data_IF_637384420923
#
_entry.id   IF_637384420923
#
_cell.length_a   1.000
_cell.length_b   1.000
_cell.length_c   1.000
_cell.angle_alpha   90.00
_cell.angle_beta   90.00
_cell.angle_gamma   90.00
#
_symmetry.space_group_name_H-M   'P 1'
#
loop_
_entity.id
_entity.type
_entity.pdbx_description
1 polymer ?
#
# COMPACT_ATOMS: atom_id res chain seq x y z
N UNK A 1 -1.55 -16.85 -3.18
CA UNK A 1 -2.73 -16.51 -4.39
C UNK A 1 -3.40 -15.33 -4.41
N UNK A 2 -4.50 -15.10 -3.27
CA UNK A 2 -5.17 -13.64 -3.47
C UNK A 2 -4.65 -12.38 -3.46
N UNK A 3 -3.79 -12.30 -2.61
CA UNK A 3 -2.57 -11.31 -2.38
C UNK A 3 -1.31 -11.08 -3.52
N UNK A 4 -1.02 -12.19 -3.77
CA UNK A 4 -0.15 -12.05 -4.97
C UNK A 4 -1.11 -11.23 -6.24
N UNK A 5 -2.25 -12.02 -6.43
CA UNK A 5 -3.23 -11.66 -7.58
C UNK A 5 -3.11 -10.10 -7.41
N UNK A 6 -3.65 -9.87 -6.05
CA UNK A 6 -3.58 -8.25 -6.25
C UNK A 6 -2.64 -7.41 -6.42
N UNK A 7 -1.42 -7.93 -6.12
CA UNK A 7 -0.18 -6.90 -6.83
C UNK A 7 0.24 -7.13 -8.11
N UNK A 8 -0.61 -8.23 -8.56
CA UNK A 8 -0.46 -8.50 -10.16
C UNK A 8 -1.45 -7.58 -10.98
N UNK A 9 -2.74 -7.55 -10.28
CA UNK A 9 -3.65 -6.42 -10.81
C UNK A 9 -3.33 -4.99 -10.60
N UNK A 10 -2.41 -4.70 -9.95
CA UNK A 10 -1.88 -3.18 -9.36
C UNK A 10 -0.43 -2.93 -10.84
N UNK A 11 0.16 -3.69 -10.70
CA UNK A 11 1.08 -4.13 -12.11
C UNK A 11 0.14 -3.33 -13.21
N UNK A 12 -0.94 -4.40 -13.59
CA UNK A 12 -1.87 -4.28 -14.67
C UNK A 12 -2.18 -2.85 -14.76
N UNK A 13 -2.82 -2.24 -14.16
CA UNK A 13 -2.99 -0.82 -13.76
C UNK A 13 -1.70 0.15 -14.83
N UNK A 14 -0.72 -0.69 -15.41
CA UNK A 14 0.59 0.01 -16.11
C UNK A 14 0.25 -0.31 -17.64
N UNK A 15 -0.43 -1.41 -17.65
CA UNK A 15 -0.92 -2.44 -18.98
C UNK A 15 -0.86 -1.32 -20.06
N UNK A 16 -0.45 -0.80 -21.20
CA UNK A 16 -0.86 -0.35 -22.54
C UNK A 16 -2.16 -1.20 -23.16
N UNK A 17 -2.34 -2.48 -22.37
CA UNK A 17 -3.63 -2.84 -23.15
C UNK A 17 -5.03 -2.58 -22.63
N UNK A 18 -5.51 -1.89 -23.15
CA UNK A 18 -6.77 -1.23 -22.38
C UNK A 18 -7.75 -2.54 -21.90
N UNK A 19 -7.68 -3.62 -21.98
CA UNK A 19 -8.74 -4.47 -21.62
C UNK A 19 -7.90 -4.74 -19.84
N UNK A 20 -6.63 -5.45 -20.38
CA UNK A 20 -6.20 -5.48 -18.72
C UNK A 20 -6.02 -4.86 -17.86
N UNK A 21 -6.00 -3.16 -17.99
CA UNK A 21 -6.26 -2.19 -17.47
C UNK A 21 -7.36 -2.05 -16.76
N UNK A 22 -8.35 -2.14 -17.59
CA UNK A 22 -9.24 -2.03 -17.18
C UNK A 22 -10.35 -2.92 -16.01
N UNK A 23 -9.76 -4.73 -16.53
CA UNK A 23 -9.92 -5.65 -15.76
C UNK A 23 -8.91 -5.14 -14.61
N UNK A 24 -8.07 -4.77 -13.95
CA UNK A 24 -6.93 -4.18 -13.18
C UNK A 24 -7.71 -3.62 -12.13
N UNK A 25 -8.20 -2.05 -12.98
CA UNK A 25 -8.15 -1.04 -12.31
C UNK A 25 -9.25 -1.43 -11.25
N UNK A 26 -10.91 -2.20 -12.61
CA UNK A 26 -11.95 -2.52 -11.65
C UNK A 26 -11.48 -3.45 -10.31
N UNK A 27 -10.69 -4.74 -10.50
CA UNK A 27 -10.57 -5.23 -9.23
C UNK A 27 -9.78 -4.64 -8.01
N UNK A 28 -8.75 -3.46 -8.25
CA UNK A 28 -7.93 -2.61 -7.07
C UNK A 28 -9.77 -2.09 -6.49
N UNK A 29 -10.26 -1.14 -7.45
CA UNK A 29 -11.31 -0.47 -7.07
C UNK A 29 -12.46 -1.69 -6.05
N UNK A 30 -12.84 -2.91 -6.33
CA UNK A 30 -13.44 -3.75 -5.65
C UNK A 30 -12.84 -4.26 -4.55
N UNK A 31 -11.71 -4.46 -4.24
CA UNK A 31 -10.61 -4.70 -3.35
C UNK A 31 -10.82 -3.46 -2.24
N UNK A 32 -10.56 -2.38 -2.82
CA UNK A 32 -10.63 -1.42 -1.99
C UNK A 32 -12.20 -1.45 -1.32
N UNK A 33 -12.94 -1.50 -1.73
CA UNK A 33 -14.37 -1.36 -1.34
C UNK A 33 -14.94 -2.56 -0.38
N UNK A 34 -14.30 -3.55 -0.71
CA UNK A 34 -14.15 -4.79 0.28
C UNK A 34 -13.79 -4.64 1.50
N UNK A 35 -14.10 -5.79 2.49
CA UNK A 35 -13.79 -5.69 3.87
C UNK A 35 -12.75 -7.02 3.46
N UNK A 36 -12.39 -7.78 2.73
CA UNK A 36 -11.73 -9.07 2.45
C UNK A 36 -10.23 -8.78 2.99
N UNK A 37 -9.73 -8.30 3.03
CA UNK A 37 -8.73 -7.94 3.50
C UNK A 37 -8.32 -8.36 4.88
N UNK A 38 -9.48 -7.95 5.62
CA UNK A 38 -9.24 -8.81 7.23
C UNK A 38 -8.65 -10.41 6.83
N UNK A 39 -9.29 -11.33 5.79
CA UNK A 39 -8.94 -12.56 5.81
C UNK A 39 -6.77 -12.24 5.72
N UNK A 40 -6.48 -11.76 5.63
CA UNK A 40 -5.02 -11.99 5.93
C UNK A 40 -4.53 -11.98 7.08
N UNK A 41 -5.38 -11.80 8.23
CA UNK A 41 -5.18 -12.11 9.91
C UNK A 41 -4.91 -13.87 10.24
N UNK A 42 -5.22 -14.32 9.19
CA UNK A 42 -5.06 -15.92 9.26
C UNK A 42 -4.05 -16.23 8.88
N UNK A 43 -3.18 -15.67 8.10
CA UNK A 43 -2.08 -15.74 7.78
C UNK A 43 -0.80 -15.92 8.97
N UNK A 44 0.57 -16.14 8.86
CA UNK A 44 1.58 -16.26 9.31
C UNK A 44 2.05 -14.86 9.53
N UNK A 45 2.39 -14.31 11.01
CA UNK A 45 2.83 -12.74 10.38
C UNK A 45 4.02 -12.42 9.83
N UNK A 46 5.47 -13.48 9.97
CA UNK A 46 6.02 -13.07 8.74
C UNK A 46 5.75 -12.82 7.08
N UNK A 47 4.52 -13.77 6.83
CA UNK A 47 4.00 -13.78 5.43
C UNK A 47 3.03 -12.60 5.74
N UNK A 48 2.69 -12.24 5.94
CA UNK A 48 1.64 -10.81 5.90
C UNK A 48 2.48 -9.76 6.02
N UNK A 49 3.63 -9.49 6.97
CA UNK A 49 4.82 -8.53 6.77
C UNK A 49 5.39 -9.11 5.17
N UNK A 50 5.44 -9.45 4.97
CA UNK A 50 6.29 -9.65 3.58
C UNK A 50 5.68 -9.16 2.29
N UNK A 51 4.21 -9.96 2.24
CA UNK A 51 3.71 -9.32 1.18
C UNK A 51 3.09 -7.84 1.70
N UNK A 52 2.91 -7.63 2.26
CA UNK A 52 2.81 -6.07 2.82
C UNK A 52 3.58 -5.45 2.26
N UNK A 53 5.65 -5.52 2.41
CA UNK A 53 6.66 -5.06 2.01
C UNK A 53 6.26 -5.16 0.65
N UNK A 54 5.86 -5.71 0.09
CA UNK A 54 5.90 -5.89 -1.64
C UNK A 54 4.72 -4.88 -1.98
N UNK A 55 3.71 -5.18 -1.64
CA UNK A 55 2.37 -4.34 -1.66
C UNK A 55 2.74 -2.67 -1.25
N UNK A 56 3.26 -2.17 -0.40
CA UNK A 56 4.21 -0.87 0.01
C UNK A 56 4.97 -0.56 -1.13
N UNK A 57 5.66 -1.16 -1.74
CA UNK A 57 6.72 -0.88 -2.69
C UNK A 57 6.40 -0.78 -4.13
N UNK A 58 5.21 -1.77 -4.31
CA UNK A 58 4.95 -1.52 -5.75
C UNK A 58 3.67 -0.39 -5.73
N UNK A 59 3.13 -0.22 -4.28
CA UNK A 59 2.30 1.18 -4.43
C UNK A 59 2.95 2.86 -4.69
N UNK A 60 4.24 2.79 -3.84
CA UNK A 60 5.09 3.95 -4.40
C UNK A 60 5.59 3.65 -5.70
N UNK A 61 5.67 2.86 -6.38
CA UNK A 61 6.42 2.60 -7.78
C UNK A 61 5.03 3.17 -8.07
N UNK A 62 3.70 2.99 -8.45
CA UNK A 62 2.84 3.43 -8.96
C UNK A 62 2.68 4.45 -9.07
N UNK A 63 2.65 5.43 -7.90
CA UNK A 63 2.69 6.65 -7.63
C UNK A 63 3.36 7.66 -8.32
N UNK A 64 4.33 7.36 -8.70
CA UNK A 64 5.35 8.06 -9.64
C UNK A 64 5.50 7.70 -10.83
N UNK A 65 4.42 7.00 -11.55
CA UNK A 65 4.61 6.62 -13.03
C UNK A 65 2.68 7.24 -13.35
N UNK A 66 2.31 7.92 -14.67
CA UNK A 66 1.84 9.02 -15.48
C UNK A 66 -0.01 8.49 -15.06
N UNK A 67 0.07 7.22 -14.87
CA UNK A 67 -1.68 6.72 -14.49
C UNK A 67 -1.84 6.16 -13.09
N UNK A 68 -1.28 6.99 -11.77
CA UNK A 68 -1.61 6.84 -10.52
C UNK A 68 -2.93 6.81 -10.04
N UNK A 69 -3.17 8.52 -10.72
CA UNK A 69 -4.70 9.31 -10.49
C UNK A 69 -5.74 8.55 -10.38
N UNK A 70 -6.11 7.66 -11.14
CA UNK A 70 -7.44 7.26 -11.27
C UNK A 70 -7.11 5.45 -9.96
N UNK A 71 -6.52 5.49 -9.29
CA UNK A 71 -6.07 4.73 -8.33
C UNK A 71 -6.01 5.14 -7.36
N UNK A 72 -5.40 6.34 -6.72
CA UNK A 72 -4.96 7.20 -6.31
C UNK A 72 -5.92 6.36 -4.75
N UNK A 73 -6.79 6.82 -4.82
CA UNK A 73 -7.65 7.18 -3.41
C UNK A 73 -8.24 5.51 -3.09
N UNK A 74 -8.18 4.68 -4.11
CA UNK A 74 -8.04 3.20 -3.78
C UNK A 74 -6.96 2.14 -3.21
N UNK A 75 -5.93 3.07 -3.82
CA UNK A 75 -4.82 1.94 -3.54
C UNK A 75 -4.29 3.10 -1.81
N UNK A 76 -4.70 4.22 -1.65
CA UNK A 76 -4.70 4.65 -0.31
C UNK A 76 -5.34 3.81 1.04
N UNK A 77 -6.58 4.11 0.50
CA UNK A 77 -7.76 2.74 0.96
C UNK A 77 -7.33 1.43 1.10
N UNK A 78 -6.76 0.74 0.37
CA UNK A 78 -6.08 -0.28 0.42
C UNK A 78 -4.93 -0.26 1.31
N UNK A 79 -4.18 0.82 1.29
CA UNK A 79 -2.54 0.73 2.46
C UNK A 79 -2.82 0.62 3.29
N UNK A 80 -3.94 1.76 3.59
CA UNK A 80 -4.32 2.14 5.25
C UNK A 80 -4.87 0.81 5.49
N UNK A 81 -5.85 0.08 5.24
CA UNK A 81 -5.95 -1.05 5.90
C UNK A 81 -5.19 -2.20 6.01
N UNK A 82 -3.97 -2.33 5.18
CA UNK A 82 -2.79 -3.05 5.70
C UNK A 82 -1.99 -2.98 6.37
N UNK A 83 -1.78 -1.66 6.57
CA UNK A 83 -1.25 -0.53 8.13
C UNK A 83 -1.46 -1.04 8.83
N UNK A 84 -2.88 -0.63 8.99
CA UNK A 84 -3.74 -1.01 10.98
C UNK A 84 -3.76 -2.49 10.82
N UNK A 85 -3.18 -3.33 9.68
CA UNK A 85 -3.09 -4.92 10.35
C UNK A 85 -1.28 -5.14 10.37
N UNK A 86 -0.78 -4.75 9.46
CA UNK A 86 0.94 -5.20 9.76
C UNK A 86 1.33 -4.24 11.22
N UNK A 87 1.00 -2.96 11.36
CA UNK A 87 1.44 -2.04 12.86
C UNK A 87 1.29 -2.57 13.55
N UNK A 88 0.27 -3.92 13.68
CA UNK A 88 -0.24 -4.54 15.23
C UNK A 88 0.47 -5.66 15.37
N UNK A 89 1.42 -5.81 14.23
CA UNK A 89 2.52 -7.07 14.53
C UNK A 89 3.90 -6.93 14.91
N UNK A 90 4.78 -7.54 15.62
CA UNK A 90 5.83 -7.52 16.22
C UNK A 90 6.83 -7.05 15.41
N UNK A 91 6.53 -7.82 14.13
CA UNK A 91 8.02 -7.63 12.72
C UNK A 91 7.26 -6.92 12.14
N UNK A 92 7.04 -5.43 12.41
CA UNK A 92 6.53 -4.17 11.41
C UNK A 92 7.85 -3.44 10.80
N UNK A 93 8.80 -3.49 11.33
CA UNK A 93 9.92 -2.74 11.49
C UNK A 93 10.20 -2.52 9.69
N UNK A 94 10.36 -3.60 9.14
CA UNK A 94 10.59 -3.41 7.71
C UNK A 94 9.56 -2.44 6.32
N UNK A 95 8.13 -2.49 7.19
CA UNK A 95 7.32 -1.86 6.41
C UNK A 95 7.11 -0.45 6.86
N UNK A 96 7.70 -0.29 8.11
CA UNK A 96 7.66 1.02 8.43
C UNK A 96 8.72 1.75 7.72
N UNK A 97 10.20 1.03 7.73
CA UNK A 97 11.06 1.70 7.25
C UNK A 97 10.73 1.48 5.21
N UNK A 98 10.00 1.26 4.62
CA UNK A 98 9.42 1.67 3.20
C UNK A 98 8.58 2.77 3.16
N UNK A 99 7.72 2.96 4.48
CA UNK A 99 6.64 4.18 4.30
C UNK A 99 7.56 4.96 4.73
N UNK A 100 8.49 4.69 5.60
CA UNK A 100 9.19 6.53 6.00
C UNK A 100 9.93 6.81 5.29
N UNK A 101 10.92 5.63 4.72
CA UNK A 101 12.15 6.07 3.79
C UNK A 101 11.18 6.81 2.73
N UNK A 102 9.69 6.49 2.01
CA UNK A 102 9.11 7.74 1.19
C UNK A 102 8.31 8.88 1.64
N UNK A 103 8.75 9.53 2.83
CA UNK A 103 8.97 10.70 3.33
C UNK A 103 10.53 11.18 3.27
N UNK A 104 11.48 10.73 3.63
CA UNK A 104 12.64 11.01 4.00
C UNK A 104 13.48 11.39 2.72
N UNK A 105 13.33 10.51 1.68
CA UNK A 105 13.62 10.69 -0.10
C UNK A 105 12.72 11.45 -0.23
N UNK A 106 11.82 11.74 -0.85
CA UNK A 106 11.20 12.94 -1.36
C UNK A 106 11.72 14.83 -0.92
N UNK A 107 11.98 14.88 0.03
CA UNK A 107 12.86 16.17 1.07
C UNK A 107 14.20 16.23 0.23
N UNK A 108 14.58 15.30 -0.93
CA UNK A 108 16.22 15.71 -1.45
C UNK A 108 15.71 16.14 -3.22
N UNK A 109 14.36 16.61 -3.28
CA UNK A 109 13.69 16.73 -4.47
C UNK A 109 13.45 15.05 -5.40
N UNK A 110 12.21 15.22 -6.32
CA UNK A 110 11.85 14.94 -7.38
C UNK A 110 10.64 14.03 -7.44
N UNK A 111 10.29 13.95 -6.18
CA UNK A 111 9.00 12.71 -6.17
C UNK A 111 7.66 13.77 -4.91
N UNK A 112 7.13 14.72 -5.24
CA UNK A 112 5.93 15.80 -4.70
C UNK A 112 4.89 14.85 -4.44
N UNK A 113 4.38 13.96 -5.31
CA UNK A 113 3.37 13.15 -5.47
C UNK A 113 3.53 12.25 -4.11
N UNK A 114 4.38 11.12 -4.61
CA UNK A 114 4.91 10.10 -3.46
C UNK A 114 5.06 11.41 -2.12
N UNK A 115 5.40 12.37 -1.51
CA UNK A 115 5.43 12.74 -0.41
C UNK A 115 4.09 12.75 0.17
N UNK A 116 3.22 13.95 -0.73
CA UNK A 116 1.80 13.53 -0.55
C UNK A 116 1.25 12.51 -0.08
N UNK A 117 1.29 11.70 -0.59
CA UNK A 117 0.44 10.33 -0.52
C UNK A 117 1.29 9.60 0.75
N UNK A 118 2.46 9.84 0.91
CA UNK A 118 3.07 9.40 2.17
C UNK A 118 2.46 10.45 3.22
N UNK A 119 2.37 11.02 3.34
CA UNK A 119 1.50 11.91 4.00
C UNK A 119 0.26 11.43 4.50
N UNK A 120 -0.20 11.46 3.18
CA UNK A 120 -1.81 10.92 3.77
C UNK A 120 -1.97 9.47 4.64
N UNK A 121 -1.47 8.67 4.09
CA UNK A 121 -1.37 7.37 4.39
C UNK A 121 -0.79 7.57 5.65
N UNK A 122 0.18 8.49 6.54
CA UNK A 122 0.30 8.53 7.96
C UNK A 122 -0.45 9.04 8.49
N UNK A 123 -1.43 10.23 8.01
CA UNK A 123 -2.40 10.93 8.96
C UNK A 123 -3.35 9.55 9.02
N UNK A 124 -3.83 9.06 8.23
CA UNK A 124 -4.96 8.01 7.92
C UNK A 124 -4.52 6.54 9.27
N UNK A 125 -3.06 6.55 9.40
CA UNK A 125 -2.62 5.51 10.50
C UNK A 125 -2.35 6.38 11.52
N UNK A 126 -2.88 7.49 12.12
CA UNK A 126 -2.24 8.67 13.35
C UNK A 126 -2.57 7.45 14.24
N UNK A 127 -3.37 6.54 14.70
CA UNK A 127 -3.99 6.53 15.46
C UNK A 127 -3.49 5.00 16.13
N UNK A 128 -2.90 4.08 15.13
CA UNK A 128 -2.22 3.24 15.12
C UNK A 128 -0.72 3.62 15.23
N UNK A 129 0.11 4.82 14.71
CA UNK A 129 1.28 5.26 14.81
C UNK A 129 1.50 5.64 16.00
N UNK A 130 0.53 6.52 16.71
CA UNK A 130 0.75 6.92 18.00
C UNK A 130 0.64 6.03 19.03
N UNK A 131 0.62 4.61 19.15
CA UNK A 131 0.66 3.84 20.29
C UNK A 131 2.39 4.01 20.79
N UNK A 132 2.78 4.49 21.30
CA UNK A 132 4.23 4.62 21.75
C UNK A 132 4.96 2.88 21.38
N UNK A 133 6.28 3.28 21.28
CA UNK A 133 6.85 2.73 21.40
C UNK A 133 7.26 2.47 22.76
N UNK A 134 6.16 1.60 23.37
CA UNK A 134 6.50 1.13 24.85
C UNK A 134 8.10 -0.11 24.42
N UNK A 135 8.84 0.58 25.38
CA UNK A 135 10.46 -0.33 25.52
C UNK A 135 10.08 -1.55 25.97
#
# INVERSE_FOLDING_TARGET
>A
LILEFLIDNMNGVKSSNESLYKYSLLFVERLSAADTLCACSSLPAAAVTNISCILFYTAFQLINEDNWTSIYSSLLNILVRFAHQVLSLHDVTPVLDIIYVNIIKPSRKERPLVAKFTSELILACADILEIPTQE
#
